data_IF_879276944838
#
_entry.id   IF_879276944838
#
_cell.length_a   1.000
_cell.length_b   1.000
_cell.length_c   1.000
_cell.angle_alpha   90.00
_cell.angle_beta   90.00
_cell.angle_gamma   90.00
#
_symmetry.space_group_name_H-M   'P 1'
#
loop_
_entity.id
_entity.type
_entity.pdbx_description
1 polymer ?
#
# COMPACT_ATOMS: atom_id res chain seq x y z
N UNK A 1 -7.01 0.82 -9.54
CA UNK A 1 -6.31 1.22 -8.38
C UNK A 1 -7.42 0.37 -7.25
N UNK A 2 -7.11 0.05 -6.46
CA UNK A 2 -7.54 -0.58 -4.75
C UNK A 2 -7.50 0.74 -3.73
N UNK A 3 -8.05 0.95 -2.93
CA UNK A 3 -7.71 1.87 -1.43
C UNK A 3 -6.52 1.96 -0.88
N UNK A 4 -6.04 3.31 -0.44
CA UNK A 4 -4.80 3.54 -0.16
C UNK A 4 -4.68 4.24 1.28
N UNK A 5 -4.26 4.00 2.27
CA UNK A 5 -3.81 4.63 3.09
C UNK A 5 -2.63 5.32 3.27
N UNK A 6 -2.74 6.49 3.78
CA UNK A 6 -1.38 7.64 4.55
C UNK A 6 -1.70 7.46 6.08
N UNK A 7 -0.15 7.59 6.87
CA UNK A 7 -0.41 7.76 8.35
C UNK A 7 -0.38 8.83 8.26
N UNK A 8 -0.05 9.43 9.70
CA UNK A 8 -0.59 11.16 10.06
C UNK A 8 0.96 12.12 9.67
N UNK A 9 1.83 11.20 9.40
CA UNK A 9 3.23 11.49 9.21
C UNK A 9 3.45 12.32 7.56
N UNK A 10 2.39 11.72 6.99
CA UNK A 10 2.27 11.82 5.45
C UNK A 10 3.94 11.20 4.87
N UNK A 11 4.37 10.11 5.24
CA UNK A 11 5.86 9.88 4.82
C UNK A 11 5.67 8.02 4.39
N UNK A 12 4.41 7.58 4.84
CA UNK A 12 4.28 6.04 4.55
C UNK A 12 2.54 6.44 3.61
N UNK A 13 2.51 5.39 2.83
CA UNK A 13 1.39 5.00 2.06
C UNK A 13 1.18 3.58 2.46
N UNK A 14 -0.15 2.94 2.49
CA UNK A 14 -0.78 1.33 2.79
C UNK A 14 -1.50 0.99 1.08
N UNK A 15 -1.59 0.32 0.66
CA UNK A 15 -2.01 -0.19 -0.57
C UNK A 15 -2.71 -1.76 0.28
N UNK A 16 -4.14 -1.42 -0.11
CA UNK A 16 -4.48 -2.59 0.18
C UNK A 16 -4.41 -3.79 -0.74
N UNK A 17 -4.19 -4.52 -0.69
CA UNK A 17 -3.78 -5.98 -1.70
C UNK A 17 -4.79 -7.01 -1.59
N UNK A 18 -4.98 -8.18 -2.85
CA UNK A 18 -5.62 -9.63 -2.06
C UNK A 18 -4.92 -10.09 -0.95
N UNK A 19 -6.17 -10.87 -0.42
CA UNK A 19 -5.22 -12.12 0.29
C UNK A 19 -4.51 -12.93 0.31
N UNK A 20 -3.35 -12.96 0.60
CA UNK A 20 -2.14 -14.22 0.81
C UNK A 20 -1.40 -12.78 -0.15
N UNK A 21 -1.25 -12.32 -0.36
CA UNK A 21 -0.24 -11.39 -0.92
C UNK A 21 1.08 -11.43 0.13
N UNK A 22 0.40 -11.03 1.03
CA UNK A 22 1.37 -11.08 2.20
C UNK A 22 2.66 -12.68 2.44
N UNK A 23 2.37 -13.83 2.00
CA UNK A 23 2.81 -15.07 2.14
C UNK A 23 4.03 -14.59 0.98
N UNK A 24 3.73 -14.20 -0.08
CA UNK A 24 5.01 -14.40 -1.01
C UNK A 24 5.25 -12.49 -1.34
N UNK A 25 5.41 -11.49 -0.26
CA UNK A 25 5.80 -9.99 -0.69
C UNK A 25 7.59 -10.44 -0.50
N UNK A 26 8.06 -9.82 -1.36
CA UNK A 26 9.52 -9.81 -1.14
C UNK A 26 10.27 -8.87 -1.87
N UNK A 27 9.76 -7.35 -1.64
CA UNK A 27 10.27 -6.42 -1.99
C UNK A 27 11.02 -5.42 -0.95
N UNK A 28 12.29 -5.01 -1.39
CA UNK A 28 12.82 -4.45 -0.25
C UNK A 28 12.42 -3.16 0.22
N UNK A 29 12.70 -2.10 0.87
CA UNK A 29 12.00 -1.20 0.96
C UNK A 29 10.89 -1.12 1.52
N UNK A 30 9.98 -2.30 1.52
CA UNK A 30 8.21 -2.48 1.86
C UNK A 30 7.98 -3.37 2.47
N UNK A 31 7.10 -3.48 3.56
CA UNK A 31 6.63 -4.49 4.29
C UNK A 31 4.92 -4.80 3.67
N UNK A 32 4.79 -6.20 4.04
CA UNK A 32 3.16 -6.72 3.46
C UNK A 32 2.60 -7.09 4.89
N UNK A 33 1.49 -6.66 5.38
CA UNK A 33 1.03 -7.07 6.70
C UNK A 33 -0.27 -8.11 6.20
N UNK A 34 -0.10 -8.92 6.69
CA UNK A 34 -1.61 -10.22 6.69
C UNK A 34 -2.43 -9.57 7.70
N UNK A 35 -3.84 -9.41 7.20
CA UNK A 35 -4.92 -9.14 8.06
C UNK A 35 -6.07 -9.81 8.29
N UNK A 36 -6.05 -10.16 9.08
CA UNK A 36 -7.33 -11.10 9.69
C UNK A 36 -8.58 -11.74 8.92
N UNK A 37 -8.04 -11.85 7.87
CA UNK A 37 -8.86 -12.94 6.94
C UNK A 37 -10.54 -12.16 7.01
N UNK A 38 -11.19 -11.81 7.89
CA UNK A 38 -12.67 -11.83 8.26
C UNK A 38 -13.37 -10.82 7.19
N UNK A 39 -12.55 -10.31 6.38
CA UNK A 39 -13.26 -9.26 5.13
C UNK A 39 -13.35 -8.40 5.92
N UNK A 40 -12.04 -7.37 6.25
CA UNK A 40 -12.17 -5.77 6.79
C UNK A 40 -13.27 -5.36 6.14
N UNK A 41 -14.25 -4.99 7.19
CA UNK A 41 -14.98 -3.92 6.51
C UNK A 41 -14.43 -2.73 6.47
N UNK A 42 -14.42 -2.19 5.59
CA UNK A 42 -13.56 -1.41 5.12
C UNK A 42 -14.23 0.13 5.43
N UNK A 43 -15.10 0.14 6.83
CA UNK A 43 -15.48 1.34 6.95
C UNK A 43 -15.26 2.47 6.37
N UNK A 44 -16.04 3.64 6.45
CA UNK A 44 -15.08 4.88 6.00
C UNK A 44 -14.25 5.53 6.55
N UNK A 45 -14.02 4.48 8.03
CA UNK A 45 -12.40 4.93 8.93
C UNK A 45 -11.53 3.74 8.17
N UNK A 46 -10.18 4.30 8.35
CA UNK A 46 -9.26 3.05 8.34
C UNK A 46 -9.00 2.59 9.56
N UNK A 47 -8.63 1.15 9.30
CA UNK A 47 -8.51 -0.06 10.10
C UNK A 47 -6.97 -0.15 10.98
N UNK A 48 -6.30 0.91 10.67
CA UNK A 48 -4.80 1.45 10.98
C UNK A 48 -5.32 2.34 11.90
N UNK A 49 -4.87 2.40 13.45
CA UNK A 49 -4.47 3.47 14.21
C UNK A 49 -3.43 4.66 13.71
N UNK A 50 -4.03 5.99 13.62
CA UNK A 50 -3.08 6.63 13.29
C UNK A 50 -2.84 6.78 11.67
N UNK A 51 -3.68 6.84 10.45
CA UNK A 51 -4.12 6.40 9.28
C UNK A 51 -5.15 6.98 8.79
N UNK A 52 -5.58 7.81 7.71
CA UNK A 52 -6.63 7.90 7.25
C UNK A 52 -6.77 7.21 5.64
N UNK A 53 -7.95 7.65 4.88
CA UNK A 53 -7.91 7.13 3.50
C UNK A 53 -7.08 8.48 2.22
N UNK A 54 -6.85 8.13 2.17
CA UNK A 54 -5.65 8.76 0.76
C UNK A 54 -7.11 8.71 -0.72
N UNK A 55 -7.38 7.24 -0.92
CA UNK A 55 -8.09 6.63 -1.43
C UNK A 55 -9.17 5.84 -0.47
N UNK A 56 -10.67 6.19 -0.36
CA UNK A 56 -11.74 5.45 0.40
C UNK A 56 -11.66 4.12 -0.84
N UNK A 57 -12.69 3.03 0.46
CA UNK A 57 -13.04 1.77 0.04
C UNK A 57 -14.19 2.27 -0.82
N UNK A 58 -14.92 1.99 -2.09
CA UNK A 58 -16.22 2.15 -2.65
C UNK A 58 -16.15 2.97 -4.08
N UNK A 59 -14.87 4.10 -3.96
CA UNK A 59 -14.52 4.67 -5.24
C UNK A 59 -13.77 4.24 -5.85
N UNK A 60 -12.98 3.42 -5.45
CA UNK A 60 -11.92 2.36 -6.16
C UNK A 60 -12.38 0.96 -5.69
N UNK A 61 -11.64 0.31 -7.22
CA UNK A 61 -11.26 -1.49 -7.34
C UNK A 61 -11.27 -1.62 -5.83
N UNK A 62 -11.60 -3.31 -5.45
CA UNK A 62 -11.18 -4.12 -3.99
C UNK A 62 -10.08 -4.10 -3.92
N UNK A 63 -9.00 -4.05 -4.38
CA UNK A 63 -7.93 -4.51 -4.31
C UNK A 63 -6.68 -4.35 -4.95
N UNK A 64 -5.36 -3.13 -5.04
CA UNK A 64 -4.61 -3.27 -5.91
C UNK A 64 -3.96 -4.43 -5.99
N UNK A 65 -3.65 -4.69 -7.31
CA UNK A 65 -3.13 -5.73 -7.88
C UNK A 65 -1.44 -5.54 -7.42
N UNK A 66 -0.64 -6.59 -6.72
CA UNK A 66 0.28 -6.58 -6.59
C UNK A 66 1.81 -7.15 -7.21
N UNK A 67 1.14 -7.47 -8.48
CA UNK A 67 2.29 -7.17 -9.93
C UNK A 67 2.31 -5.46 -10.07
N UNK A 68 1.50 -4.99 -10.34
CA UNK A 68 1.54 -3.56 -10.57
C UNK A 68 2.26 -2.62 -9.39
N UNK A 69 1.50 -2.99 -7.84
CA UNK A 69 2.38 -2.49 -7.09
C UNK A 69 3.51 -2.49 -6.65
N UNK A 70 4.42 -4.09 -7.05
CA UNK A 70 5.54 -3.92 -6.65
C UNK A 70 6.13 -3.71 -8.49
N UNK A 71 5.81 -3.27 -9.22
CA UNK A 71 6.36 -2.81 -10.63
C UNK A 71 6.74 -0.94 -10.31
N UNK A 72 5.28 -0.83 -9.74
CA UNK A 72 5.27 0.52 -9.47
C UNK A 72 6.29 1.41 -8.20
N UNK A 73 6.37 0.19 -6.88
CA UNK A 73 7.25 0.54 -5.80
C UNK A 73 8.93 0.61 -6.18
N UNK A 74 9.20 -0.35 -7.25
CA UNK A 74 10.15 -0.90 -7.85
C UNK A 74 10.82 0.38 -8.44
N UNK A 75 10.51 1.07 -9.51
CA UNK A 75 9.97 2.13 -10.79
C UNK A 75 10.71 3.33 -9.43
N UNK A 76 9.65 3.44 -8.36
CA UNK A 76 9.77 4.74 -7.77
C UNK A 76 11.10 4.43 -7.01
N UNK A 77 11.43 3.24 -6.71
CA UNK A 77 12.71 3.38 -5.66
C UNK A 77 14.15 3.50 -6.81
N UNK A 78 14.44 3.26 -8.23
CA UNK A 78 15.15 3.34 -8.97
C UNK A 78 15.08 4.88 -9.13
N UNK A 79 13.76 5.54 -9.37
CA UNK A 79 13.70 6.86 -9.59
C UNK A 79 14.47 7.72 -8.42
N UNK A 80 14.12 7.52 -7.14
CA UNK A 80 15.03 8.15 -6.14
C UNK A 80 16.99 7.76 -6.16
N UNK A 81 16.69 6.40 -6.24
CA UNK A 81 18.64 6.16 -6.52
C UNK A 81 19.17 7.20 -7.17
N UNK A 82 18.52 7.45 -8.75
CA UNK A 82 19.15 8.24 -9.77
C UNK A 82 19.12 9.58 -8.92
N UNK A 83 17.64 10.27 -8.41
CA UNK A 83 17.95 11.65 -7.98
C UNK A 83 19.08 11.91 -6.85
N UNK A 84 18.89 11.05 -6.27
CA UNK A 84 20.40 10.69 -4.85
C UNK A 84 21.48 11.06 -5.56
N UNK A 85 21.77 10.02 -6.91
CA UNK A 85 23.21 9.93 -6.99
C UNK A 85 23.61 11.35 -7.79
N UNK A 86 22.53 12.50 -8.44
CA UNK A 86 22.79 13.56 -8.96
C UNK A 86 23.08 15.06 -8.22
N UNK A 87 23.45 14.56 -6.49
CA UNK A 87 23.87 15.19 -5.59
C UNK A 87 25.13 15.64 -5.54
#
# INVERSE_FOLDING_TARGET
>A
MGPVLHDDGGDTLGFLVPPGTAAAWDLPGSTCTETDGRGATLAPEPPVAGSDWLLPPGEADLATDPAVLREALGEAARMIKAADSCR
#
